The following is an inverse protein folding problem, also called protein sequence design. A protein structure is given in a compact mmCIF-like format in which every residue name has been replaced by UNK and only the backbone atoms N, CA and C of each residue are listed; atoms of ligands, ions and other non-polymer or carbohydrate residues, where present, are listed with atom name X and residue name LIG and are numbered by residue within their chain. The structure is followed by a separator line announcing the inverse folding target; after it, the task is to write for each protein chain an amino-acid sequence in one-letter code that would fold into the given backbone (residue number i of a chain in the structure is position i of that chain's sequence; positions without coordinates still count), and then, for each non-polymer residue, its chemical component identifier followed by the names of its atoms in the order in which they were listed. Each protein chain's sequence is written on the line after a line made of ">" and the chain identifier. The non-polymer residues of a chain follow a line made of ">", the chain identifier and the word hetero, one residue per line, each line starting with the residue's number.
data_IF_600112343440
#
_entry.id   IF_600112343440
#
_cell.length_a   1.000
_cell.length_b   1.000
_cell.length_c   1.000
_cell.angle_alpha   90.00
_cell.angle_beta   90.00
_cell.angle_gamma   90.00
#
_symmetry.space_group_name_H-M   'P 1'
#
loop_
_entity.id
_entity.type
_entity.pdbx_description
1 polymer ?
#
# COMPACT_ATOMS: atom_id res chain seq x y z
N UNK A 1 26.59 -9.34 -22.33
CA UNK A 1 26.88 -10.59 -21.60
C UNK A 1 27.07 -9.39 -20.15
N UNK A 2 28.00 -8.90 -19.56
CA UNK A 2 28.12 -7.88 -18.40
C UNK A 2 26.76 -7.49 -18.04
N UNK A 3 25.99 -6.73 -18.68
CA UNK A 3 24.88 -6.33 -18.11
C UNK A 3 23.60 -7.20 -17.70
N UNK A 4 23.73 -9.03 -17.95
CA UNK A 4 22.34 -9.59 -17.86
C UNK A 4 23.38 -10.14 -16.72
N UNK A 5 24.82 -10.18 -16.41
CA UNK A 5 24.91 -10.68 -14.99
C UNK A 5 24.92 -9.89 -14.00
N UNK A 6 24.96 -8.10 -14.32
CA UNK A 6 24.65 -7.38 -13.40
C UNK A 6 22.88 -7.31 -12.65
N UNK A 7 22.07 -7.58 -13.90
CA UNK A 7 20.93 -7.82 -13.92
C UNK A 7 20.65 -8.73 -12.75
N UNK A 8 21.08 -10.30 -13.17
CA UNK A 8 20.92 -11.65 -12.11
C UNK A 8 21.46 -10.95 -11.01
N UNK A 9 22.57 -10.28 -10.28
CA UNK A 9 22.78 -9.86 -8.86
C UNK A 9 22.02 -9.26 -8.30
N UNK A 10 21.43 -8.31 -8.82
CA UNK A 10 20.35 -7.16 -8.40
C UNK A 10 18.90 -8.36 -8.18
N UNK A 11 18.54 -9.17 -9.27
CA UNK A 11 17.23 -10.28 -8.93
C UNK A 11 17.76 -11.14 -8.26
N UNK A 12 18.95 -11.51 -7.82
CA UNK A 12 19.06 -12.40 -6.22
C UNK A 12 18.66 -11.50 -5.61
N UNK A 13 19.53 -10.36 -5.12
CA UNK A 13 19.63 -9.39 -4.17
C UNK A 13 17.83 -8.79 -3.68
N UNK A 14 16.83 -8.65 -5.04
CA UNK A 14 15.83 -8.26 -4.63
C UNK A 14 14.67 -9.40 -4.09
N UNK A 15 14.94 -10.94 -4.21
CA UNK A 15 14.65 -12.08 -4.22
C UNK A 15 14.74 -12.15 -2.75
N UNK A 16 16.04 -12.23 -2.13
CA UNK A 16 16.31 -12.32 -0.88
C UNK A 16 15.74 -12.01 0.38
N UNK A 17 15.03 -10.91 0.50
CA UNK A 17 13.83 -11.10 1.40
C UNK A 17 12.97 -11.63 1.59
N UNK A 18 12.30 -12.00 0.05
CA UNK A 18 11.43 -12.65 -0.14
C UNK A 18 11.36 -13.78 0.05
N UNK A 19 12.32 -14.49 -0.24
CA UNK A 19 13.11 -15.42 0.44
C UNK A 19 12.93 -16.07 2.11
N UNK A 20 13.53 -14.81 2.55
CA UNK A 20 13.66 -15.26 3.94
C UNK A 20 12.28 -15.16 4.40
N UNK A 21 11.45 -13.58 3.96
CA UNK A 21 9.56 -14.20 4.31
C UNK A 21 9.53 -15.42 4.50
N UNK A 22 9.04 -16.03 3.36
CA UNK A 22 8.72 -17.30 3.12
C UNK A 22 9.40 -18.63 4.04
N UNK A 23 10.57 -18.37 4.04
CA UNK A 23 11.32 -19.43 5.05
C UNK A 23 10.74 -18.85 6.84
N UNK A 24 10.45 -17.79 6.97
CA UNK A 24 9.84 -17.41 8.47
C UNK A 24 8.88 -17.59 8.68
N UNK A 25 8.16 -17.71 7.25
CA UNK A 25 6.19 -18.06 7.76
C UNK A 25 6.23 -19.52 7.65
N UNK A 26 7.65 -20.21 7.69
CA UNK A 26 7.36 -21.83 8.36
C UNK A 26 7.99 -22.15 9.50
N UNK A 27 8.50 -20.97 10.12
CA UNK A 27 8.87 -21.01 11.29
C UNK A 27 8.03 -20.94 12.33
N UNK A 28 8.09 -21.65 13.89
CA UNK A 28 7.84 -21.53 14.62
C UNK A 28 8.20 -20.44 15.98
N UNK A 29 7.20 -19.32 16.70
CA UNK A 29 7.92 -18.75 17.12
C UNK A 29 9.51 -19.12 18.13
N UNK A 30 9.66 -19.84 18.43
CA UNK A 30 11.45 -20.49 18.83
C UNK A 30 11.91 -20.40 18.17
N UNK A 31 11.67 -21.03 16.59
CA UNK A 31 13.08 -21.14 15.48
C UNK A 31 12.90 -19.81 15.19
N UNK A 32 11.88 -18.99 15.25
CA UNK A 32 12.45 -17.80 14.34
C UNK A 32 13.41 -17.12 15.33
N UNK A 33 13.63 -16.88 16.96
CA UNK A 33 14.59 -16.11 18.00
C UNK A 33 15.37 -17.23 18.33
N UNK A 34 15.48 -17.90 18.04
CA UNK A 34 16.67 -19.40 18.91
C UNK A 34 16.99 -20.41 18.20
N UNK A 35 16.59 -20.51 16.73
CA UNK A 35 17.03 -21.83 15.42
C UNK A 35 17.97 -21.67 15.20
N UNK A 36 18.57 -22.56 15.34
CA UNK A 36 19.64 -23.54 15.15
C UNK A 36 20.40 -23.16 13.44
N UNK A 37 19.39 -23.45 12.89
CA UNK A 37 19.18 -23.57 11.39
C UNK A 37 19.56 -21.86 10.59
N UNK A 38 19.66 -20.50 11.33
CA UNK A 38 20.07 -19.55 10.61
C UNK A 38 18.77 -19.25 9.97
N UNK A 39 19.09 -17.60 9.69
CA UNK A 39 17.61 -16.93 9.44
C UNK A 39 17.42 -17.28 7.52
N UNK A 40 18.03 -17.57 6.91
CA UNK A 40 18.13 -18.01 5.45
C UNK A 40 17.47 -19.30 5.17
N UNK A 41 17.47 -20.25 6.43
CA UNK A 41 17.03 -21.68 5.75
C UNK A 41 16.11 -22.09 6.92
N UNK A 42 15.33 -23.24 6.81
CA UNK A 42 13.80 -23.94 7.23
C UNK A 42 14.84 -24.23 8.75
N UNK A 43 13.68 -24.27 10.14
CA UNK A 43 14.44 -24.78 10.76
C UNK A 43 13.91 -26.38 11.04
N UNK A 44 14.07 -27.19 12.33
CA UNK A 44 13.79 -28.58 12.57
C UNK A 44 12.17 -28.66 12.48
N UNK A 45 11.96 -27.42 12.97
CA UNK A 45 9.70 -27.87 13.22
C UNK A 45 9.18 -26.92 11.83
N UNK A 46 8.59 -27.58 11.11
CA UNK A 46 8.14 -26.79 9.73
C UNK A 46 6.78 -26.94 10.36
N UNK A 47 6.08 -25.41 10.52
CA UNK A 47 4.77 -24.76 10.86
C UNK A 47 3.98 -24.44 10.43
N UNK A 48 4.05 -24.25 8.94
CA UNK A 48 3.02 -23.31 7.91
C UNK A 48 2.22 -23.47 8.22
N UNK A 49 1.36 -24.48 8.08
CA UNK A 49 -0.41 -24.59 8.19
C UNK A 49 -0.40 -24.12 9.16
N UNK A 50 -0.03 -24.49 10.74
CA UNK A 50 -0.36 -23.98 11.79
C UNK A 50 -0.40 -22.61 11.84
N UNK A 51 0.76 -21.91 11.07
CA UNK A 51 1.19 -20.51 11.31
C UNK A 51 -0.08 -19.58 10.63
N UNK A 52 -0.47 -20.44 9.67
CA UNK A 52 -1.61 -19.44 8.85
C UNK A 52 -3.06 -19.76 9.44
N UNK A 53 -3.01 -20.92 10.11
CA UNK A 53 -4.91 -21.31 10.70
C UNK A 53 -4.24 -20.49 11.81
N UNK A 54 -3.36 -19.99 12.60
CA UNK A 54 -3.48 -19.19 13.65
C UNK A 54 -3.57 -17.42 13.50
N UNK A 55 -3.15 -17.03 12.27
CA UNK A 55 -3.54 -15.90 12.11
C UNK A 55 -4.50 -15.47 11.47
N UNK A 56 -4.97 -16.34 10.72
CA UNK A 56 -6.81 -16.72 10.66
C UNK A 56 -8.17 -17.02 11.56
N UNK A 57 -7.96 -17.18 12.81
CA UNK A 57 -8.16 -17.50 13.99
C UNK A 57 -7.93 -16.27 15.16
N UNK A 58 -7.17 -15.50 14.87
CA UNK A 58 -6.09 -14.49 15.33
C UNK A 58 -7.57 -13.63 15.73
N UNK A 59 -7.91 -13.30 17.40
CA UNK A 59 -9.02 -12.50 17.89
C UNK A 59 -10.01 -13.08 16.96
N UNK A 60 -10.50 -14.35 17.22
CA UNK A 60 -11.61 -14.76 16.57
C UNK A 60 -12.07 -14.52 14.59
N UNK A 61 -11.04 -14.06 14.01
CA UNK A 61 -10.91 -14.01 12.88
C UNK A 61 -11.14 -12.68 12.36
N UNK A 62 -10.87 -11.27 13.28
CA UNK A 62 -10.37 -10.14 12.61
C UNK A 62 -9.44 -9.76 11.65
N UNK A 63 -8.53 -10.69 11.45
CA UNK A 63 -7.50 -10.89 10.36
C UNK A 63 -7.75 -10.42 8.96
N UNK A 64 -9.43 -11.64 8.81
CA UNK A 64 -10.38 -11.20 7.55
C UNK A 64 -10.64 -9.80 7.33
N UNK A 65 -11.43 -9.94 8.34
CA UNK A 65 -12.41 -8.48 8.32
C UNK A 65 -11.06 -6.92 8.43
N UNK A 66 -9.81 -7.37 8.58
CA UNK A 66 -8.82 -6.32 8.13
C UNK A 66 -8.85 -6.46 6.77
N UNK A 67 -8.27 -7.66 6.32
CA UNK A 67 -7.27 -7.96 5.04
C UNK A 67 -8.92 -7.34 3.68
N UNK A 68 -10.02 -7.57 3.93
CA UNK A 68 -11.33 -6.97 3.61
C UNK A 68 -11.44 -5.67 3.57
N UNK A 69 -11.21 -5.05 4.71
CA UNK A 69 -10.96 -3.75 4.53
C UNK A 69 -10.14 -2.97 3.59
N UNK A 70 -8.89 -3.48 4.07
CA UNK A 70 -7.95 -3.30 3.39
C UNK A 70 -7.96 -3.15 1.37
N UNK A 71 -8.47 -4.60 1.27
CA UNK A 71 -8.87 -4.81 0.05
C UNK A 71 -9.95 -3.46 -0.63
N UNK A 72 -11.08 -3.43 0.17
CA UNK A 72 -12.46 -2.35 0.14
C UNK A 72 -11.30 -0.56 0.02
N UNK A 73 -10.38 -0.42 0.74
CA UNK A 73 -9.98 0.29 0.36
C UNK A 73 -9.11 1.12 -0.48
N UNK A 74 -8.40 -0.01 -1.23
CA UNK A 74 -7.33 0.01 -1.92
C UNK A 74 -8.44 -0.03 -3.63
N UNK A 75 -9.12 -0.59 -3.60
CA UNK A 75 -10.40 -1.00 -4.75
C UNK A 75 -10.81 0.15 -4.99
N UNK A 76 -11.81 0.57 -4.07
CA UNK A 76 -12.44 2.13 -3.98
C UNK A 76 -11.88 3.46 -4.18
N UNK A 77 -10.65 3.41 -3.23
CA UNK A 77 -9.71 4.57 -3.70
C UNK A 77 -9.08 4.58 -4.77
N UNK A 78 -8.40 3.70 -5.16
CA UNK A 78 -7.60 3.11 -6.84
C UNK A 78 -8.82 3.28 -8.15
N UNK A 79 -10.27 3.22 -8.25
CA UNK A 79 -10.96 2.86 -9.00
C UNK A 79 -11.51 4.59 -8.98
N UNK A 80 -11.50 4.88 -8.32
CA UNK A 80 -12.26 6.42 -7.95
C UNK A 80 -11.06 7.43 -8.08
N UNK A 81 -10.10 7.12 -7.03
CA UNK A 81 -9.28 8.32 -8.28
C UNK A 81 -8.52 8.39 -9.79
N UNK A 82 -8.47 6.86 -9.97
CA UNK A 82 -8.15 6.43 -11.54
C UNK A 82 -9.51 7.35 -12.49
N UNK A 83 -11.05 7.32 -12.07
CA UNK A 83 -12.28 7.60 -12.82
C UNK A 83 -12.07 9.20 -12.73
N UNK A 84 -11.17 9.84 -11.72
CA UNK A 84 -11.72 11.36 -11.53
C UNK A 84 -10.12 11.98 -12.45
N UNK A 85 -9.32 10.96 -12.06
CA UNK A 85 -8.05 11.67 -13.59
C UNK A 85 -8.19 11.58 -14.80
N UNK A 86 -9.00 10.17 -14.75
CA UNK A 86 -9.25 10.59 -16.39
C UNK A 86 -10.34 10.98 -16.99
N UNK A 87 -11.26 11.85 -16.16
CA UNK A 87 -12.07 12.95 -16.17
C UNK A 87 -11.36 13.89 -16.08
N UNK A 88 -10.55 14.39 -15.61
CA UNK A 88 -10.05 15.51 -15.21
C UNK A 88 -8.88 15.77 -16.39
N UNK A 89 -8.17 14.50 -16.61
CA UNK A 89 -7.11 14.47 -17.74
C UNK A 89 -8.09 14.75 -19.13
N UNK A 90 -8.85 13.97 -19.65
CA UNK A 90 -9.48 14.43 -20.44
C UNK A 90 -10.20 15.70 -20.63
N UNK A 91 -10.80 16.46 -19.99
CA UNK A 91 -10.93 17.65 -19.82
C UNK A 91 -9.48 18.66 -20.19
N UNK A 92 -8.47 18.85 -19.62
CA UNK A 92 -7.42 19.35 -19.99
C UNK A 92 -6.69 18.84 -21.51
N UNK A 93 -6.90 17.88 -21.85
CA UNK A 93 -6.52 17.29 -23.39
C UNK A 93 -7.50 17.80 -24.58
N UNK A 94 -8.57 17.72 -23.92
CA UNK A 94 -9.83 18.05 -25.25
C UNK A 94 -10.25 19.24 -25.53
N UNK A 95 -10.23 20.08 -24.38
CA UNK A 95 -10.54 21.55 -24.55
C UNK A 95 -9.74 22.81 -24.55
N UNK A 96 -10.11 23.59 -24.77
CA UNK A 96 -9.71 24.50 -24.18
C UNK A 96 -10.08 25.97 -24.02
N UNK A 97 -10.34 25.44 -22.82
CA UNK A 97 -10.78 26.95 -21.72
C UNK A 97 -9.97 27.61 -20.90
N UNK A 98 -10.79 29.65 -20.68
CA UNK A 98 -10.10 30.12 -20.13
C UNK A 98 -9.25 30.11 -19.09
N UNK A 99 -8.74 30.01 -18.44
CA UNK A 99 -7.84 29.88 -17.11
C UNK A 99 -6.94 28.36 -17.23
N UNK A 100 -7.04 27.51 -18.48
CA UNK A 100 -6.19 26.21 -18.20
C UNK A 100 -4.86 26.31 -17.58
N UNK A 101 -3.96 27.22 -18.13
CA UNK A 101 -2.54 27.57 -17.60
C UNK A 101 -2.65 27.39 -15.88
N UNK A 102 -3.23 28.18 -15.66
CA UNK A 102 -3.55 28.41 -13.86
C UNK A 102 -4.24 27.31 -12.75
N UNK A 103 -4.95 26.82 -13.92
CA UNK A 103 -5.85 25.26 -13.33
C UNK A 103 -4.47 24.62 -13.39
N UNK A 104 -4.07 24.21 -14.21
CA UNK A 104 -2.65 22.94 -14.37
C UNK A 104 -1.60 23.28 -13.60
N UNK A 105 -1.06 24.92 -13.43
CA UNK A 105 0.26 25.26 -12.67
C UNK A 105 -0.35 24.92 -10.95
N UNK A 106 -1.80 25.15 -10.70
CA UNK A 106 -2.22 24.85 -9.60
C UNK A 106 -2.17 23.36 -9.29
N UNK A 107 -2.41 22.38 -10.08
CA UNK A 107 -2.60 20.63 -10.07
C UNK A 107 -1.46 20.45 -9.43
N UNK A 108 -0.15 20.93 -10.56
CA UNK A 108 1.38 21.13 -10.14
C UNK A 108 1.86 21.41 -8.98
N UNK A 109 1.21 22.15 -8.47
CA UNK A 109 1.61 22.93 -7.03
C UNK A 109 0.94 22.18 -6.09
N UNK A 110 -0.21 21.23 -5.99
CA UNK A 110 -0.74 20.17 -4.95
C UNK A 110 0.10 19.04 -5.10
N UNK A 111 0.62 18.53 -6.61
CA UNK A 111 1.63 17.19 -6.15
C UNK A 111 2.76 17.69 -5.83
N UNK A 112 3.15 18.89 -5.26
CA UNK A 112 4.99 18.97 -4.51
C UNK A 112 4.71 18.82 -3.20
N UNK A 113 3.25 19.41 -2.66
CA UNK A 113 2.94 19.13 -1.59
C UNK A 113 3.42 17.68 -0.49
N UNK A 114 4.12 18.05 0.23
CA UNK A 114 4.26 16.37 0.66
C UNK A 114 3.30 15.92 1.77
N UNK A 115 2.79 14.69 1.08
CA UNK A 115 1.71 13.77 2.39
C UNK A 115 1.87 13.96 3.61
N UNK A 116 3.11 14.08 3.94
CA UNK A 116 2.66 13.69 5.35
C UNK A 116 2.37 15.29 6.27
N UNK A 117 2.87 16.17 5.46
CA UNK A 117 1.96 17.88 5.62
C UNK A 117 0.62 17.66 5.65
N UNK A 118 0.04 17.12 4.74
CA UNK A 118 -1.43 16.81 4.72
C UNK A 118 -1.96 15.79 5.76
N UNK A 119 -1.60 14.94 6.75
CA UNK A 119 -2.05 13.97 7.69
C UNK A 119 -3.11 14.98 8.33
N UNK A 120 -2.08 15.86 9.34
CA UNK A 120 -2.96 16.77 10.50
C UNK A 120 -4.23 17.52 9.93
N UNK A 121 -4.24 18.40 8.79
CA UNK A 121 -5.10 18.68 8.47
C UNK A 121 -6.13 17.90 7.79
N UNK A 122 -6.22 16.83 6.87
CA UNK A 122 -7.02 15.88 6.73
C UNK A 122 -7.37 15.14 7.75
N UNK A 123 -7.13 14.84 8.87
CA UNK A 123 -7.36 14.02 10.24
C UNK A 123 -8.71 15.48 10.66
N UNK A 124 -8.07 16.20 11.07
CA UNK A 124 -9.18 17.66 11.52
C UNK A 124 -10.10 18.27 10.53
N UNK A 125 -9.92 17.72 9.28
CA UNK A 125 -11.27 18.33 8.52
C UNK A 125 -12.18 16.70 8.71
N UNK A 126 -11.51 15.38 8.29
CA UNK A 126 -12.36 14.17 9.01
C UNK A 126 -12.79 14.79 10.05
N UNK A 127 -12.22 14.81 11.29
CA UNK A 127 -12.94 15.40 12.80
C UNK A 127 -13.85 15.98 12.60
N UNK A 128 -13.98 16.92 12.08
CA UNK A 128 -15.10 18.34 12.06
C UNK A 128 -16.12 17.95 10.87
N UNK A 129 -16.34 16.88 10.46
CA UNK A 129 -17.19 15.97 9.47
C UNK A 129 -17.84 14.63 10.40
N UNK A 130 -17.08 14.62 11.61
CA UNK A 130 -17.58 13.13 12.68
C UNK A 130 -17.42 12.11 11.39
N UNK A 131 -16.58 11.85 10.80
CA UNK A 131 -16.67 10.52 9.54
C UNK A 131 -14.92 10.15 10.65
N UNK A 132 -14.56 10.58 11.68
CA UNK A 132 -13.32 9.93 12.35
C UNK A 132 -13.55 8.41 12.31
N UNK A 133 -12.99 7.64 12.47
CA UNK A 133 -13.03 6.12 12.96
C UNK A 133 -13.61 4.90 11.94
N UNK A 134 -14.19 6.06 10.51
CA UNK A 134 -15.26 5.44 9.17
C UNK A 134 -14.29 5.16 8.24
N UNK A 135 -14.85 4.20 7.59
CA UNK A 135 -14.05 3.75 6.09
C UNK A 135 -14.10 5.18 4.86
N UNK A 136 -15.18 6.00 5.34
CA UNK A 136 -15.17 7.07 4.75
C UNK A 136 -13.79 8.04 4.57
N UNK A 137 -13.60 7.97 5.96
CA UNK A 137 -12.43 8.97 6.76
C UNK A 137 -11.06 8.74 5.54
N UNK A 138 -10.81 7.82 5.07
CA UNK A 138 -9.70 6.89 4.27
C UNK A 138 -10.05 6.92 2.77
N UNK A 139 -11.44 6.46 2.52
CA UNK A 139 -11.66 6.90 1.04
C UNK A 139 -11.17 8.15 0.57
N UNK A 140 -12.26 8.84 1.33
CA UNK A 140 -12.57 10.38 0.62
C UNK A 140 -11.11 10.90 -0.20
N UNK A 141 -10.13 11.25 0.86
CA UNK A 141 -8.87 11.64 0.83
C UNK A 141 -8.30 11.31 -0.19
N UNK A 142 -8.32 9.48 -0.28
CA UNK A 142 -7.68 8.59 -1.57
C UNK A 142 -7.99 9.08 -3.00
N UNK A 143 -9.47 9.55 -3.11
CA UNK A 143 -10.14 9.59 -4.19
C UNK A 143 -9.81 11.21 -4.67
N UNK A 144 -9.07 11.71 -3.74
CA UNK A 144 -8.80 13.28 -4.04
C UNK A 144 -7.07 13.60 -4.45
N UNK A 145 -6.59 12.33 -4.06
CA UNK A 145 -4.62 12.58 -4.18
C UNK A 145 -4.47 12.72 -5.27
N UNK A 146 -3.75 13.46 -5.48
CA UNK A 146 -2.80 14.02 -6.83
C UNK A 146 -2.25 12.89 -7.62
N UNK A 147 -1.41 11.67 -6.40
CA UNK A 147 -0.58 10.67 -6.38
C UNK A 147 -0.57 9.69 -6.89
N UNK A 148 -2.03 9.30 -7.86
CA UNK A 148 -2.98 8.17 -8.05
C UNK A 148 -1.88 7.09 -8.70
N UNK A 149 -0.79 7.55 -8.76
CA UNK A 149 0.66 6.56 -9.27
C UNK A 149 1.69 6.42 -8.79
N UNK A 150 2.48 5.95 -7.46
CA UNK A 150 3.59 5.33 -7.15
C UNK A 150 3.33 4.33 -6.28
#
# INVERSE_FOLDING_TARGET
>A
MVAHAFLGVLVLYFLAPIWWLFVASTKDAQGLFAGSSGAMWFDKNFNLIANIQELFAYNGGEYVQWLGNSLLYAVSGGLGATAISVLAGYGFAKYKFRGRNLTFALLLGAVMVPMTALVIPTFILMSNLKLTDTVWAVILPSLLSPSAST
#
